data_IF_996726376695
#
_entry.id   IF_996726376695
#
_cell.length_a   1.000
_cell.length_b   1.000
_cell.length_c   1.000
_cell.angle_alpha   90.00
_cell.angle_beta   90.00
_cell.angle_gamma   90.00
#
_symmetry.space_group_name_H-M   'P 1'
#
loop_
_entity.id
_entity.type
_entity.pdbx_description
1 polymer ?
#
# COMPACT_ATOMS: atom_id res chain seq x y z
N UNK A 1 4.75 -23.88 -9.26
CA UNK A 1 3.50 -23.56 -8.79
C UNK A 1 2.23 -22.58 -9.37
N UNK A 2 2.49 -22.09 -10.46
CA UNK A 2 1.77 -21.51 -11.15
C UNK A 2 0.70 -20.59 -10.84
N UNK A 3 1.18 -19.75 -9.99
CA UNK A 3 0.16 -18.60 -9.53
C UNK A 3 0.41 -17.29 -10.60
N UNK A 4 -0.80 -16.87 -10.96
CA UNK A 4 -0.86 -15.53 -11.72
C UNK A 4 -0.01 -14.34 -10.93
N UNK A 5 -0.33 -14.28 -9.20
CA UNK A 5 0.66 -13.20 -8.85
C UNK A 5 0.94 -13.41 -7.87
N UNK A 6 1.38 -12.51 -6.59
CA UNK A 6 2.12 -12.97 -5.11
C UNK A 6 1.65 -11.88 -4.41
N UNK A 7 0.96 -11.99 -4.19
CA UNK A 7 0.54 -10.62 -2.90
C UNK A 7 1.22 -10.76 -1.68
N UNK A 8 1.94 -9.42 -1.42
CA UNK A 8 2.44 -9.27 -0.01
C UNK A 8 1.92 -7.70 0.47
N UNK A 9 1.86 -8.34 1.97
CA UNK A 9 1.52 -7.69 2.70
C UNK A 9 2.70 -7.42 3.83
N UNK A 10 2.71 -5.50 4.52
CA UNK A 10 3.82 -5.43 4.69
C UNK A 10 2.85 -5.31 6.19
N UNK A 11 4.15 -5.19 7.34
CA UNK A 11 3.25 -5.08 9.00
C UNK A 11 2.50 -3.89 9.04
N UNK A 12 2.20 -2.98 8.70
CA UNK A 12 1.02 -2.26 8.51
C UNK A 12 0.13 -2.00 8.17
N UNK A 13 -0.58 -3.56 7.82
CA UNK A 13 -2.30 -4.10 7.32
C UNK A 13 -3.13 -3.80 9.04
N UNK A 14 -4.10 -3.51 8.47
CA UNK A 14 -5.33 -3.44 8.88
C UNK A 14 -5.65 -4.87 9.48
N UNK A 15 -6.25 -4.95 10.60
CA UNK A 15 -7.00 -6.00 11.00
C UNK A 15 -8.20 -5.90 11.99
N UNK A 16 -9.58 -6.31 12.34
CA UNK A 16 -10.74 -6.52 12.78
C UNK A 16 -10.31 -7.09 14.89
N UNK A 17 -9.35 -7.89 15.00
CA UNK A 17 -9.40 -8.84 15.95
C UNK A 17 -8.20 -9.66 15.96
N UNK A 18 -6.85 -8.99 16.11
CA UNK A 18 -5.65 -9.98 15.60
C UNK A 18 -5.11 -9.63 17.10
N UNK A 19 -4.48 -9.97 17.66
CA UNK A 19 -4.10 -10.27 19.54
C UNK A 19 -2.43 -9.06 19.17
N UNK A 20 -2.73 -8.25 20.29
CA UNK A 20 -1.55 -6.95 19.98
C UNK A 20 -0.05 -7.60 19.63
N UNK A 21 0.12 -8.73 20.33
CA UNK A 21 1.50 -8.89 20.06
C UNK A 21 1.89 -9.36 18.48
N UNK A 22 0.83 -10.16 18.34
CA UNK A 22 1.14 -10.64 16.71
C UNK A 22 0.92 -9.19 15.86
N UNK A 23 0.00 -8.53 15.70
CA UNK A 23 0.10 -6.64 15.30
C UNK A 23 1.00 -5.86 15.56
N UNK A 24 1.79 -5.86 16.83
CA UNK A 24 2.98 -5.19 16.62
C UNK A 24 4.27 -5.53 16.54
N UNK A 25 4.46 -7.09 16.28
CA UNK A 25 5.70 -7.53 16.63
C UNK A 25 6.11 -8.57 15.42
N UNK A 26 4.78 -9.05 14.26
CA UNK A 26 5.30 -9.73 12.99
C UNK A 26 4.51 -9.24 11.84
N UNK A 27 6.09 -9.43 11.31
CA UNK A 27 6.29 -8.51 9.29
C UNK A 27 7.26 -8.02 9.76
N UNK A 28 7.61 -7.07 8.02
CA UNK A 28 8.21 -6.22 8.16
C UNK A 28 7.23 -5.29 7.31
N UNK A 29 8.44 -4.09 7.14
CA UNK A 29 8.11 -3.04 6.48
C UNK A 29 7.82 -3.71 4.79
N UNK A 30 6.78 -2.94 3.94
CA UNK A 30 5.78 -3.08 2.36
C UNK A 30 7.21 -2.91 1.58
N UNK A 31 7.51 -1.98 1.79
CA UNK A 31 8.89 -1.06 1.07
C UNK A 31 10.03 -2.31 0.34
N UNK A 32 10.31 -2.57 2.06
CA UNK A 32 11.41 -3.88 2.02
C UNK A 32 11.09 -4.92 1.23
N UNK A 33 9.87 -5.32 1.52
CA UNK A 33 9.25 -7.15 0.44
C UNK A 33 9.22 -6.63 -0.61
N UNK A 34 8.46 -5.94 -0.83
CA UNK A 34 8.36 -5.53 -2.77
C UNK A 34 9.87 -5.40 -3.11
N UNK A 35 10.61 -4.54 -2.49
CA UNK A 35 12.19 -4.93 -3.22
C UNK A 35 13.07 -6.07 -3.34
N UNK A 36 13.05 -6.07 -2.39
CA UNK A 36 13.50 -7.95 -2.20
C UNK A 36 12.57 -9.01 -3.12
N UNK A 37 11.27 -8.95 -3.04
CA UNK A 37 10.63 -9.94 -3.92
C UNK A 37 10.46 -9.88 -5.47
N UNK A 38 10.47 -8.19 -5.50
CA UNK A 38 10.91 -8.08 -6.94
C UNK A 38 12.53 -8.12 -8.01
N UNK A 39 13.34 -8.11 -6.76
CA UNK A 39 14.44 -8.54 -7.16
C UNK A 39 14.73 -9.80 -7.47
N UNK A 40 14.38 -10.86 -6.59
CA UNK A 40 14.21 -12.10 -6.42
C UNK A 40 13.46 -12.73 -8.09
N UNK A 41 12.44 -12.39 -8.29
CA UNK A 41 11.79 -12.60 -8.86
C UNK A 41 12.46 -12.45 -10.54
N UNK A 42 13.25 -11.57 -10.92
CA UNK A 42 14.01 -11.08 -11.79
C UNK A 42 14.89 -12.11 -11.86
N UNK A 43 15.98 -12.29 -10.32
CA UNK A 43 16.81 -12.86 -10.71
C UNK A 43 16.85 -14.63 -10.96
N UNK A 44 15.50 -14.97 -10.76
CA UNK A 44 14.90 -16.39 -11.49
C UNK A 44 14.27 -16.32 -12.88
N UNK A 45 14.72 -15.02 -13.33
CA UNK A 45 13.73 -15.17 -14.79
C UNK A 45 12.27 -15.03 -14.82
N UNK A 46 11.49 -15.13 -13.94
CA UNK A 46 10.28 -15.43 -13.66
C UNK A 46 9.63 -13.84 -13.34
N UNK A 47 10.03 -13.26 -13.45
CA UNK A 47 9.65 -11.58 -12.87
C UNK A 47 7.95 -11.41 -13.78
N UNK A 48 8.57 -11.76 -15.34
CA UNK A 48 7.10 -11.56 -16.00
C UNK A 48 5.94 -12.48 -16.36
N UNK A 49 5.88 -13.70 -15.37
CA UNK A 49 4.98 -14.76 -15.30
C UNK A 49 4.10 -14.24 -14.38
N UNK A 50 4.21 -13.52 -13.06
CA UNK A 50 3.59 -13.27 -12.46
C UNK A 50 3.66 -12.07 -11.71
N UNK A 51 2.30 -11.22 -11.30
CA UNK A 51 1.84 -9.73 -10.82
C UNK A 51 3.10 -9.68 -9.53
N UNK A 52 3.42 -8.58 -8.67
CA UNK A 52 3.63 -8.40 -7.38
C UNK A 52 2.43 -7.05 -7.29
N UNK A 53 1.42 -7.94 -6.28
CA UNK A 53 0.70 -6.50 -6.00
C UNK A 53 0.63 -6.95 -4.01
N UNK A 54 0.96 -5.70 -3.76
CA UNK A 54 1.42 -5.04 -2.41
C UNK A 54 0.13 -4.11 -1.47
N UNK A 55 0.65 -4.77 -0.65
CA UNK A 55 -0.24 -3.78 0.67
C UNK A 55 0.06 -3.46 1.69
N UNK A 56 -0.64 -3.28 3.00
CA UNK A 56 -0.21 -2.67 4.43
C UNK A 56 0.36 -1.40 4.41
N UNK A 57 -0.61 -0.62 5.05
CA UNK A 57 -0.08 0.84 5.00
C UNK A 57 0.03 1.81 3.98
N UNK A 58 -0.47 1.47 2.89
CA UNK A 58 -0.55 2.06 1.71
C UNK A 58 -1.66 3.29 1.94
N UNK A 59 -1.97 4.80 2.36
CA UNK A 59 -2.35 5.81 2.88
C UNK A 59 -2.56 7.04 1.70
N UNK A 60 -1.58 6.83 1.04
CA UNK A 60 -1.99 8.17 0.01
C UNK A 60 -1.37 7.99 -1.55
N UNK A 61 -1.52 8.70 -2.32
CA UNK A 61 -0.81 8.09 -4.16
C UNK A 61 0.40 8.22 -3.72
N UNK A 62 1.12 9.09 -2.75
CA UNK A 62 2.84 9.13 -2.90
C UNK A 62 3.54 7.64 -2.03
N UNK A 63 2.19 6.86 -1.42
CA UNK A 63 2.87 5.34 -0.89
C UNK A 63 2.46 4.54 -2.10
N UNK A 64 1.89 4.63 -3.13
CA UNK A 64 1.34 3.75 -4.55
C UNK A 64 2.46 4.39 -5.11
N UNK A 65 3.09 5.55 -6.38
CA UNK A 65 3.79 5.88 -6.10
C UNK A 65 5.72 4.71 -5.71
N UNK A 66 5.68 5.05 -4.63
CA UNK A 66 7.01 4.49 -4.40
C UNK A 66 6.88 3.12 -3.97
N UNK A 67 5.61 1.95 -3.89
CA UNK A 67 5.54 0.80 -3.96
C UNK A 67 5.57 0.35 -5.78
N UNK A 68 5.03 0.98 -6.26
CA UNK A 68 5.08 0.88 -7.88
C UNK A 68 6.93 0.76 -8.54
N UNK A 69 7.43 2.17 -8.12
CA UNK A 69 8.74 2.34 -8.35
C UNK A 69 9.75 0.98 -7.65
N UNK A 70 9.39 0.63 -6.65
CA UNK A 70 9.84 -0.39 -6.11
C UNK A 70 10.10 -2.06 -6.96
N UNK A 71 8.86 -1.75 -7.27
CA UNK A 71 8.37 -3.22 -7.90
C UNK A 71 6.96 -3.48 -8.22
N UNK A 72 6.42 -3.15 -7.44
CA UNK A 72 5.34 -3.78 -7.29
C UNK A 72 4.26 -3.69 -8.78
N UNK A 73 3.47 -4.25 -9.34
CA UNK A 73 2.85 -3.91 -9.97
C UNK A 73 1.28 -3.33 -10.12
N UNK A 74 0.58 -3.61 -8.60
CA UNK A 74 -0.48 -3.48 -8.23
C UNK A 74 -0.73 -2.75 -7.01
N UNK A 75 -1.36 -2.15 -6.47
CA UNK A 75 -1.51 -1.95 -5.15
C UNK A 75 -3.31 -2.26 -4.98
N UNK A 76 -3.01 -2.55 -3.07
CA UNK A 76 -4.40 -2.75 -2.81
C UNK A 76 -4.56 -1.53 -1.65
N UNK A 77 -5.83 -1.07 -1.13
CA UNK A 77 -5.71 -0.37 -0.09
C UNK A 77 -7.27 -0.88 0.28
N UNK A 78 -6.74 -0.79 1.99
CA UNK A 78 -8.30 -1.09 3.08
C UNK A 78 -8.28 -0.33 3.88
N UNK A 79 -7.36 0.51 4.80
CA UNK A 79 -8.01 1.31 5.86
C UNK A 79 -8.38 2.53 5.14
N UNK A 80 -7.32 3.11 4.56
CA UNK A 80 -7.53 4.61 3.34
C UNK A 80 -9.58 4.41 2.80
N UNK A 81 -9.50 3.24 2.58
CA UNK A 81 -10.88 3.66 1.74
C UNK A 81 -11.64 3.25 3.37
N UNK A 82 -11.78 2.86 4.10
CA UNK A 82 -12.37 2.44 5.04
C UNK A 82 -12.43 4.08 5.92
N UNK A 83 -11.36 4.88 6.00
CA UNK A 83 -11.56 5.98 6.17
C UNK A 83 -12.50 6.86 4.94
N UNK A 84 -12.18 6.80 3.92
CA UNK A 84 -13.09 7.43 2.67
C UNK A 84 -14.60 7.13 3.17
N UNK A 85 -15.14 5.78 3.45
CA UNK A 85 -16.52 5.33 3.97
C UNK A 85 -17.28 5.91 4.98
N UNK A 86 -16.00 6.14 6.35
CA UNK A 86 -16.35 7.15 7.37
C UNK A 86 -15.83 6.34 8.48
N UNK A 87 -15.16 5.27 8.36
CA UNK A 87 -14.08 5.15 9.91
C UNK A 87 -13.25 6.24 10.17
N UNK A 88 -13.50 6.32 11.81
CA UNK A 88 -12.88 7.15 12.43
C UNK A 88 -11.56 6.91 13.60
N UNK A 89 -11.03 5.24 13.17
CA UNK A 89 -10.38 4.69 13.73
C UNK A 89 -10.08 4.46 15.11
N UNK A 90 -11.53 4.18 15.35
CA UNK A 90 -11.95 3.79 17.10
C UNK A 90 -10.93 2.60 17.52
N UNK A 91 -11.14 1.67 16.57
CA UNK A 91 -10.05 0.34 17.04
C UNK A 91 -10.61 -0.39 18.19
N UNK A 92 -11.94 -0.28 17.70
CA UNK A 92 -13.03 -1.28 18.61
C UNK A 92 -13.84 -1.96 17.61
N UNK A 93 -13.06 -3.18 16.65
CA UNK A 93 -13.98 -3.21 15.37
C UNK A 93 -14.06 -4.50 16.08
N UNK A 94 -13.30 -5.74 17.05
CA UNK A 94 -13.22 -6.58 17.10
C UNK A 94 -14.73 -6.84 18.25
N UNK A 95 -15.34 -5.50 18.50
CA UNK A 95 -16.18 -5.81 19.66
C UNK A 95 -17.54 -5.88 18.98
N UNK A 96 -17.51 -6.18 17.38
CA UNK A 96 -18.68 -6.13 16.99
C UNK A 96 -19.94 -4.61 17.42
N UNK A 97 -19.00 -3.49 17.84
CA UNK A 97 -19.96 -2.51 17.67
C UNK A 97 -19.52 -1.34 17.58
N UNK A 98 -19.12 -1.13 16.19
CA UNK A 98 -18.83 -0.54 15.41
C UNK A 98 -19.96 1.05 15.38
N UNK A 99 -19.37 2.38 16.31
CA UNK A 99 -20.13 3.21 16.05
C UNK A 99 -20.38 3.77 14.62
N UNK A 100 -20.03 3.63 14.02
CA UNK A 100 -20.09 4.06 12.49
C UNK A 100 -20.78 2.69 11.46
N UNK A 101 -21.34 1.98 11.85
CA UNK A 101 -22.16 0.74 10.96
C UNK A 101 -20.82 -0.01 9.68
N UNK A 102 -19.77 0.21 10.26
CA UNK A 102 -18.47 -0.10 9.02
C UNK A 102 -18.23 -2.21 9.73
N UNK A 103 -17.62 -1.64 10.55
CA UNK A 103 -17.65 -3.10 11.36
C UNK A 103 -18.18 -3.69 12.40
N UNK A 104 -19.59 -3.85 11.96
CA UNK A 104 -20.84 -4.57 13.12
C UNK A 104 -21.61 -5.28 11.79
N UNK A 105 -22.54 -6.19 13.19
CA UNK A 105 -23.31 -7.24 12.79
C UNK A 105 -24.37 -6.62 13.13
N UNK A 106 -24.86 -5.30 13.70
CA UNK A 106 -25.69 -5.68 14.94
C UNK A 106 -26.98 -4.49 12.88
N UNK A 107 -28.11 -5.35 13.28
CA UNK A 107 -29.02 -4.35 12.26
C UNK A 107 -29.06 -2.84 12.67
N UNK A 108 -29.17 -2.56 13.93
CA UNK A 108 -29.24 -0.65 14.36
C UNK A 108 -27.98 -0.06 14.15
N UNK A 109 -27.17 -0.72 13.95
CA UNK A 109 -25.46 -0.09 13.99
C UNK A 109 -25.05 0.06 12.61
N UNK A 110 -25.37 -1.18 11.65
CA UNK A 110 -25.18 -1.17 10.31
C UNK A 110 -26.12 -0.04 9.58
N UNK A 111 -27.40 0.70 10.01
CA UNK A 111 -27.65 1.80 9.45
C UNK A 111 -27.38 3.10 9.46
N UNK A 112 -26.20 3.13 10.26
CA UNK A 112 -25.06 4.29 10.61
C UNK A 112 -24.63 4.74 9.07
N UNK A 113 -24.15 3.57 8.73
CA UNK A 113 -23.28 3.67 6.83
C UNK A 113 -24.68 3.67 5.91
N UNK A 114 -24.11 5.13 5.13
CA UNK A 114 -25.13 5.20 4.14
C UNK A 114 -23.53 4.94 3.25
N UNK A 115 -24.27 3.66 2.11
CA UNK A 115 -23.55 3.48 1.00
C UNK A 115 -23.33 4.40 -0.10
N UNK A 116 -24.77 5.22 -0.43
CA UNK A 116 -24.43 6.09 -1.40
C UNK A 116 -23.48 7.57 -1.43
N UNK A 117 -23.37 7.89 0.21
CA UNK A 117 -22.42 9.14 0.41
C UNK A 117 -21.02 7.88 0.47
N UNK A 118 -20.85 6.94 1.23
CA UNK A 118 -19.27 6.29 1.21
C UNK A 118 -18.91 5.84 0.16
N UNK A 119 -19.90 5.06 -0.89
CA UNK A 119 -19.82 4.95 -2.72
C UNK A 119 -18.84 6.71 -2.80
N UNK A 120 -19.80 7.44 -3.46
CA UNK A 120 -18.98 8.88 -3.44
C UNK A 120 -17.93 9.52 -2.78
N UNK A 121 -17.75 9.41 -2.04
CA UNK A 121 -16.76 9.59 -1.02
C UNK A 121 -15.16 8.81 -1.65
N UNK A 122 -15.31 7.55 -1.46
CA UNK A 122 -14.44 6.17 -2.15
C UNK A 122 -14.28 6.54 -3.65
N UNK A 123 -15.15 7.05 -4.22
CA UNK A 123 -14.65 7.59 -5.58
C UNK A 123 -14.00 8.63 -6.10
N UNK A 124 -14.38 9.53 -4.95
CA UNK A 124 -13.66 10.69 -4.67
C UNK A 124 -12.14 10.67 -4.54
N UNK A 125 -11.58 9.85 -3.41
CA UNK A 125 -10.58 9.41 -3.06
C UNK A 125 -9.93 8.78 -4.10
N UNK A 126 -10.52 8.11 -4.58
CA UNK A 126 -9.23 7.21 -5.95
C UNK A 126 -9.22 8.49 -7.09
N UNK A 127 -10.12 8.94 -7.42
CA UNK A 127 -10.20 10.56 -8.52
C UNK A 127 -8.87 11.08 -8.23
N UNK A 128 -8.73 11.39 -6.75
CA UNK A 128 -8.00 12.20 -6.14
C UNK A 128 -6.72 12.11 -6.74
N UNK A 129 -6.67 10.63 -5.81
CA UNK A 129 -5.33 9.78 -6.18
C UNK A 129 -4.97 9.96 -7.24
N UNK A 130 -5.70 8.92 -8.51
CA UNK A 130 -5.44 9.19 -9.90
C UNK A 130 -4.75 10.48 -10.48
N UNK A 131 -5.62 11.41 -10.13
CA UNK A 131 -4.79 12.55 -10.71
C UNK A 131 -3.24 13.48 -10.56
N UNK A 132 -3.11 12.89 -8.91
CA UNK A 132 -1.75 13.08 -8.00
C UNK A 132 -1.03 12.17 -8.69
N UNK A 133 -0.93 10.96 -8.79
CA UNK A 133 -0.31 10.12 -9.54
C UNK A 133 0.03 10.57 -10.49
N UNK A 134 -1.10 11.18 -11.78
CA UNK A 134 -0.25 11.95 -13.22
C UNK A 134 0.38 12.61 -12.61
N UNK A 135 0.17 14.03 -12.05
CA UNK A 135 0.71 14.90 -11.62
C UNK A 135 2.44 14.75 -11.30
N UNK A 136 2.69 13.65 -10.31
CA UNK A 136 3.73 13.22 -10.25
C UNK A 136 4.84 12.52 -11.36
N UNK A 137 3.89 11.74 -11.54
CA UNK A 137 4.87 10.63 -13.17
C UNK A 137 5.00 12.15 -14.14
N UNK A 138 3.97 13.14 -14.56
CA UNK A 138 4.57 14.04 -15.07
C UNK A 138 6.09 15.33 -14.80
N UNK A 139 5.77 15.27 -13.07
CA UNK A 139 7.05 15.81 -12.68
C UNK A 139 8.35 14.96 -13.18
N UNK A 140 8.04 13.65 -13.44
CA UNK A 140 9.08 12.55 -13.40
C UNK A 140 9.72 12.80 -14.66
N UNK A 141 8.85 12.92 -15.57
CA UNK A 141 9.18 13.22 -16.98
C UNK A 141 8.60 11.44 -17.75
N UNK A 142 7.36 10.99 -17.25
CA UNK A 142 7.16 9.66 -17.11
C UNK A 142 5.57 9.59 -17.67
N UNK A 143 5.65 9.13 -18.78
CA UNK A 143 4.26 9.16 -19.42
C UNK A 143 3.16 7.62 -19.30
N UNK A 144 3.73 6.93 -18.41
CA UNK A 144 3.12 5.74 -17.97
C UNK A 144 3.30 4.94 -16.76
N UNK A 145 2.43 4.59 -16.25
CA UNK A 145 2.57 4.28 -15.01
C UNK A 145 3.47 2.64 -14.53
N UNK A 146 3.56 1.99 -15.65
CA UNK A 146 4.24 0.64 -16.34
C UNK A 146 5.83 0.68 -16.78
N UNK A 147 6.07 2.20 -17.11
CA UNK A 147 7.38 3.04 -17.06
C UNK A 147 8.48 2.92 -15.60
N UNK A 148 7.01 3.41 -14.68
CA UNK A 148 7.63 3.04 -13.33
C UNK A 148 8.06 2.00 -12.54
N UNK A 149 7.41 0.67 -12.92
CA UNK A 149 7.30 -0.31 -12.06
C UNK A 149 8.80 -0.77 -12.30
N UNK A 150 9.48 -1.09 -11.04
CA UNK A 150 11.06 -1.14 -10.76
C UNK A 150 11.65 -0.12 -10.90
N UNK A 151 11.30 0.96 -11.34
CA UNK A 151 12.43 2.13 -11.84
C UNK A 151 12.91 3.02 -10.47
N UNK A 152 13.57 2.00 -9.99
CA UNK A 152 14.33 2.75 -8.50
C UNK A 152 15.28 3.52 -8.48
N UNK A 153 15.18 4.30 -9.83
CA UNK A 153 16.17 5.85 -10.11
C UNK A 153 14.80 6.52 -9.51
N UNK A 154 14.32 6.81 -9.65
CA UNK A 154 13.29 7.48 -9.49
C UNK A 154 13.08 7.64 -7.86
N UNK A 155 13.35 7.00 -6.85
CA UNK A 155 13.87 7.20 -5.11
C UNK A 155 15.06 7.42 -5.32
N UNK A 156 14.98 8.69 -3.88
CA UNK A 156 16.12 8.51 -2.97
C UNK A 156 15.87 8.54 -1.58
N UNK A 157 16.78 7.73 -0.91
CA UNK A 157 16.54 7.69 0.70
C UNK A 157 16.99 8.55 1.32
N UNK A 158 16.46 8.91 2.30
CA UNK A 158 17.32 10.02 3.33
C UNK A 158 16.33 9.36 4.71
N UNK A 159 18.18 9.38 5.31
CA UNK A 159 18.22 9.22 6.65
C UNK A 159 18.10 7.99 6.73
N UNK A 160 18.16 6.78 5.69
CA UNK A 160 17.98 5.35 5.93
C UNK A 160 19.30 5.06 5.87
N UNK A 161 19.92 3.50 6.87
CA UNK A 161 20.84 2.74 6.72
C UNK A 161 21.18 2.20 5.07
N UNK A 162 22.96 2.00 4.84
CA UNK A 162 23.37 1.71 3.83
C UNK A 162 22.72 -0.23 3.69
N UNK A 163 22.32 -1.01 4.88
CA UNK A 163 21.59 -1.47 4.51
C UNK A 163 20.02 -1.69 3.68
N UNK A 164 20.01 -0.63 4.46
CA UNK A 164 18.06 -0.54 4.04
C UNK A 164 18.29 0.03 2.04
N UNK A 165 19.12 1.30 1.73
CA UNK A 165 19.70 1.57 1.17
C UNK A 165 19.62 0.36 -0.40
N UNK A 166 20.73 -0.43 0.14
CA UNK A 166 20.96 -1.26 -0.83
C UNK A 166 19.47 -2.52 -0.91
N UNK A 167 18.90 -2.77 0.02
CA UNK A 167 17.77 -3.63 0.14
C UNK A 167 17.05 -3.48 -0.71
N UNK A 168 16.75 -2.12 -1.08
CA UNK A 168 15.62 -1.22 -1.35
C UNK A 168 15.84 -0.92 -3.04
N UNK A 169 18.10 -1.01 -3.10
CA UNK A 169 18.18 -0.65 -4.52
C UNK A 169 17.88 0.41 -5.12
N UNK A 170 18.03 1.34 -3.95
CA UNK A 170 17.71 3.00 -4.08
C UNK A 170 18.94 3.56 -3.71
N UNK A 171 19.92 4.86 -4.56
CA UNK A 171 20.59 5.61 -3.88
C UNK A 171 20.27 7.06 -2.97
N UNK A 172 21.13 7.51 -2.01
CA UNK A 172 21.01 8.51 -0.91
C UNK A 172 20.73 9.50 -1.59
N UNK A 173 20.02 10.39 -1.00
CA UNK A 173 19.47 11.79 -1.23
C UNK A 173 20.88 12.52 -0.51
N UNK A 174 21.84 13.05 -1.77
CA UNK A 174 22.82 13.87 -1.21
C UNK A 174 24.20 12.22 -1.34
N UNK A 175 25.62 12.83 -0.69
CA UNK A 175 26.25 12.02 0.00
C UNK A 175 25.91 11.47 1.03
N UNK A 176 25.93 9.83 1.12
CA UNK A 176 25.86 9.02 2.31
C UNK A 176 27.32 9.25 2.94
N UNK A 177 27.05 10.14 4.20
CA UNK A 177 27.56 10.15 5.57
C UNK A 177 28.36 8.66 6.28
#
# INVERSE_FOLDING_TARGET
AGADFVATDGIRGGTGAAPMVIRDNVGIPIELAIAVVDQRLREEGIRNQASLVAGGGIRNSADVIKAIALGADAVYIATAALVALGCHLCQKCYTGKCNWGIATQDPYLTKRLNPEIGTRRLVNLLRAWSMEIKEMLGGMGINAIESLRGNREQLRGVGLSDSDLKLLGIKPAGEAW
#
